data_IF_624099991044
#
_entry.id   IF_624099991044
#
_cell.length_a   1.000
_cell.length_b   1.000
_cell.length_c   1.000
_cell.angle_alpha   90.00
_cell.angle_beta   90.00
_cell.angle_gamma   90.00
#
_symmetry.space_group_name_H-M   'P 1'
#
loop_
_entity.id
_entity.type
_entity.pdbx_description
1 polymer ?
#
# COMPACT_ATOMS: atom_id res chain seq x y z
N UNK A 1 7.21 -10.69 -22.20
CA UNK A 1 8.31 -10.66 -21.92
C UNK A 1 8.26 -9.62 -20.35
N UNK A 2 8.69 -9.90 -19.29
CA UNK A 2 8.89 -9.41 -17.58
C UNK A 2 9.08 -7.82 -17.75
N UNK A 3 10.16 -7.73 -18.34
CA UNK A 3 10.46 -5.94 -18.86
C UNK A 3 9.09 -5.46 -19.12
N UNK A 4 8.59 -5.89 -20.35
CA UNK A 4 7.35 -4.90 -21.21
C UNK A 4 6.28 -4.50 -19.97
N UNK A 5 6.06 -5.73 -19.26
CA UNK A 5 5.21 -5.70 -18.25
C UNK A 5 5.05 -4.55 -17.46
N UNK A 6 6.59 -4.90 -17.04
CA UNK A 6 6.88 -4.01 -15.76
C UNK A 6 6.60 -2.61 -16.15
N UNK A 7 7.50 -2.14 -17.10
CA UNK A 7 7.16 -0.83 -18.19
C UNK A 7 6.01 -0.37 -18.01
N UNK A 8 5.36 -0.66 -18.68
CA UNK A 8 3.74 -0.73 -18.63
C UNK A 8 2.78 -0.26 -17.63
N UNK A 9 3.14 -1.47 -16.49
CA UNK A 9 2.83 -0.96 -15.14
C UNK A 9 3.19 0.75 -14.78
N UNK A 10 4.27 1.04 -14.50
CA UNK A 10 4.88 1.96 -14.06
C UNK A 10 3.86 3.28 -15.46
N UNK A 11 3.75 2.80 -16.54
CA UNK A 11 3.23 3.25 -17.24
C UNK A 11 1.56 3.82 -16.92
N UNK A 12 0.81 2.97 -16.30
CA UNK A 12 -0.27 2.97 -15.50
C UNK A 12 -0.35 3.50 -14.32
N UNK A 13 0.51 3.59 -13.42
CA UNK A 13 0.92 4.66 -12.30
C UNK A 13 0.87 5.82 -13.07
N UNK A 14 1.82 6.43 -13.45
CA UNK A 14 2.38 7.57 -13.94
C UNK A 14 0.89 8.25 -14.65
N UNK A 15 0.21 7.74 -15.27
CA UNK A 15 -0.99 8.35 -15.75
C UNK A 15 -2.21 8.60 -14.69
N UNK A 16 -2.44 7.26 -14.21
CA UNK A 16 -3.32 7.55 -12.81
C UNK A 16 -2.69 8.72 -12.14
N UNK A 17 -1.56 9.08 -11.44
CA UNK A 17 -0.96 10.28 -10.38
C UNK A 17 -1.45 11.50 -11.19
N UNK A 18 -1.03 11.60 -12.31
CA UNK A 18 -1.39 12.78 -13.44
C UNK A 18 -3.00 13.11 -13.01
N UNK A 19 -4.02 11.97 -13.92
CA UNK A 19 -5.65 12.04 -13.85
C UNK A 19 -6.03 12.27 -12.61
N UNK A 20 -5.50 11.92 -11.31
CA UNK A 20 -5.69 12.36 -9.95
C UNK A 20 -5.70 13.42 -9.27
N UNK A 21 -3.99 13.76 -10.11
CA UNK A 21 -3.63 15.20 -9.52
C UNK A 21 -5.15 16.41 -10.01
N UNK A 22 -5.36 16.35 -11.21
CA UNK A 22 -6.15 17.13 -11.73
C UNK A 22 -7.53 17.01 -11.46
N UNK A 23 -7.83 15.81 -11.32
CA UNK A 23 -10.24 15.36 -11.18
C UNK A 23 -9.67 15.49 -9.08
N UNK A 24 -8.77 15.24 -8.29
CA UNK A 24 -9.01 14.69 -7.08
C UNK A 24 -8.35 15.64 -6.41
N UNK A 25 -7.42 16.76 -6.68
CA UNK A 25 -6.50 17.88 -5.99
C UNK A 25 -5.82 16.48 -5.29
N UNK A 26 -5.23 14.84 -5.45
CA UNK A 26 -4.53 14.42 -5.12
C UNK A 26 -2.92 14.92 -5.26
N UNK A 27 -2.04 15.06 -4.48
CA UNK A 27 -0.85 15.42 -4.24
C UNK A 27 0.33 14.45 -3.92
N UNK A 28 0.79 13.95 -5.21
CA UNK A 28 1.56 12.25 -5.11
C UNK A 28 2.79 12.24 -4.12
N UNK A 29 3.68 13.94 -4.38
CA UNK A 29 4.62 14.07 -3.13
C UNK A 29 4.33 14.18 -1.95
N UNK A 30 3.46 15.14 -2.19
CA UNK A 30 3.00 15.26 0.25
C UNK A 30 2.37 13.66 0.58
N UNK A 31 1.54 13.34 -0.26
CA UNK A 31 0.71 11.87 0.31
C UNK A 31 2.30 10.98 0.51
N UNK A 32 3.10 10.80 -0.19
CA UNK A 32 4.39 9.82 -0.81
C UNK A 32 5.02 10.14 1.04
N UNK A 33 5.50 11.57 1.45
CA UNK A 33 6.03 12.10 2.05
C UNK A 33 5.46 11.92 3.42
N UNK A 34 4.29 11.83 3.54
CA UNK A 34 3.56 11.71 4.97
C UNK A 34 3.14 10.40 5.40
N UNK A 35 2.95 9.27 3.83
CA UNK A 35 3.04 8.18 4.27
C UNK A 35 4.35 7.83 4.94
N UNK A 36 5.71 7.86 4.09
CA UNK A 36 7.28 7.36 4.25
C UNK A 36 7.12 7.65 5.85
N UNK A 37 7.13 8.80 6.36
CA UNK A 37 6.96 10.01 7.39
C UNK A 37 6.64 8.74 8.75
N UNK A 38 5.10 8.52 8.13
CA UNK A 38 4.71 7.58 9.50
C UNK A 38 4.52 6.12 9.15
N UNK A 39 5.38 5.72 8.60
CA UNK A 39 5.76 4.23 8.47
C UNK A 39 6.98 3.85 9.08
N UNK A 40 8.07 5.45 8.58
CA UNK A 40 9.82 5.60 9.84
C UNK A 40 9.04 5.48 11.02
N UNK A 41 8.63 6.09 11.40
CA UNK A 41 8.14 6.67 12.53
C UNK A 41 7.47 5.06 13.48
N UNK A 42 6.93 4.40 12.43
CA UNK A 42 6.91 2.93 13.12
C UNK A 42 7.31 1.83 13.20
N UNK A 43 8.23 1.83 12.25
CA UNK A 43 8.62 0.77 11.99
C UNK A 43 10.70 0.88 11.86
N UNK A 44 10.91 2.16 12.21
CA UNK A 44 12.38 2.51 12.67
C UNK A 44 13.08 2.52 10.99
N UNK A 45 12.48 2.08 10.06
CA UNK A 45 13.06 1.82 8.53
C UNK A 45 11.85 2.72 7.80
N UNK A 46 12.93 2.42 6.40
CA UNK A 46 11.96 3.25 5.11
C UNK A 46 11.02 1.95 4.19
N UNK A 47 10.13 2.45 4.03
CA UNK A 47 9.31 1.44 2.78
C UNK A 47 9.89 1.16 1.60
N UNK A 48 10.51 -0.09 1.06
CA UNK A 48 10.51 0.00 -0.06
C UNK A 48 10.54 0.96 -1.46
N UNK A 49 10.77 1.42 -2.55
CA UNK A 49 10.03 2.02 -3.40
C UNK A 49 9.01 1.24 -4.16
N UNK A 50 9.09 0.78 -4.73
CA UNK A 50 8.06 -0.66 -4.90
C UNK A 50 6.71 -0.58 -4.06
N UNK A 51 7.01 -0.78 -3.06
CA UNK A 51 6.00 -0.78 -1.67
C UNK A 51 5.34 0.68 -1.74
N UNK A 52 5.90 1.72 -2.08
CA UNK A 52 5.56 3.26 -2.05
C UNK A 52 4.60 2.93 -3.44
N UNK A 53 5.31 2.56 -4.17
CA UNK A 53 4.34 2.75 -6.05
C UNK A 53 3.23 1.46 -6.31
N UNK A 54 3.39 0.83 -5.33
CA UNK A 54 1.85 0.17 -4.93
C UNK A 54 0.59 0.75 -4.26
N UNK A 55 1.15 1.36 -2.65
CA UNK A 55 0.38 1.97 -2.25
C UNK A 55 0.08 3.24 -2.64
N UNK A 56 0.73 3.64 -3.99
CA UNK A 56 -0.25 4.82 -4.55
C UNK A 56 -0.98 4.50 -5.60
N UNK A 57 -0.43 3.34 -6.57
CA UNK A 57 -1.49 2.97 -7.18
C UNK A 57 -2.90 2.32 -6.55
N UNK A 58 -2.85 2.02 -5.66
CA UNK A 58 -4.15 1.70 -4.34
C UNK A 58 -4.32 2.89 -4.21
N UNK A 59 -4.19 4.10 -3.81
CA UNK A 59 -4.58 4.89 -3.32
C UNK A 59 -5.13 5.76 -4.63
N UNK A 60 -4.88 6.21 -6.03
CA UNK A 60 -5.42 6.48 -7.22
C UNK A 60 -6.96 5.54 -7.60
N UNK A 61 -6.65 4.19 -7.24
CA UNK A 61 -7.81 3.39 -7.70
C UNK A 61 -7.32 2.65 -8.72
N UNK A 62 -5.87 2.07 -8.78
CA UNK A 62 -5.79 1.48 -10.02
C UNK A 62 -5.16 0.04 -9.25
N UNK A 63 -6.49 -1.40 -9.94
CA UNK A 63 -6.12 -2.51 -9.52
C UNK A 63 -4.79 -2.99 -9.84
N UNK A 64 -4.45 -3.63 -8.87
CA UNK A 64 -3.06 -4.02 -8.67
C UNK A 64 -2.80 -5.30 -8.64
N UNK A 65 -1.70 -6.73 -9.06
CA UNK A 65 -1.03 -7.51 -9.17
C UNK A 65 0.27 -7.24 -8.50
N UNK A 66 0.45 -7.62 -7.61
CA UNK A 66 2.04 -7.90 -7.21
C UNK A 66 2.43 -9.01 -6.86
N UNK A 67 4.00 -9.20 -7.84
CA UNK A 67 4.80 -10.42 -7.73
C UNK A 67 5.75 -10.32 -7.14
N UNK A 68 5.96 -10.71 -5.55
CA UNK A 68 7.24 -10.73 -4.67
C UNK A 68 7.28 -11.97 -4.23
N UNK A 69 8.21 -12.00 -3.36
CA UNK A 69 8.90 -13.33 -2.60
C UNK A 69 8.13 -13.13 -1.41
N UNK A 70 8.39 -14.02 -0.56
CA UNK A 70 7.85 -14.50 0.56
C UNK A 70 9.32 -13.85 1.90
N UNK A 71 8.08 -13.04 2.36
CA UNK A 71 9.48 -12.14 3.87
C UNK A 71 9.54 -10.87 3.09
N UNK A 72 9.28 -10.34 1.72
CA UNK A 72 9.39 -9.53 0.78
C UNK A 72 8.34 -7.87 1.72
N UNK A 73 7.73 -8.22 2.36
CA UNK A 73 6.69 -7.67 2.94
C UNK A 73 5.56 -7.02 2.13
N UNK A 74 5.15 -7.89 0.88
CA UNK A 74 3.82 -7.77 0.49
C UNK A 74 2.82 -7.12 1.05
N UNK A 75 2.77 -7.60 2.14
CA UNK A 75 1.41 -7.22 2.95
C UNK A 75 1.75 -5.70 3.29
N UNK A 76 2.70 -4.53 3.27
CA UNK A 76 2.91 -3.20 3.74
C UNK A 76 1.98 -2.43 2.69
N UNK A 77 1.71 -2.69 1.36
CA UNK A 77 0.98 -1.93 0.62
C UNK A 77 -0.14 -1.77 0.55
N UNK A 78 -0.36 -2.66 1.63
CA UNK A 78 -2.69 -2.54 2.01
C UNK A 78 -2.57 -2.14 3.28
N UNK A 79 -1.54 -2.18 4.08
CA UNK A 79 -1.23 -0.96 5.22
C UNK A 79 -0.73 0.62 5.26
N UNK A 80 0.45 0.85 4.56
CA UNK A 80 0.35 1.83 4.09
C UNK A 80 -0.81 2.53 3.75
N UNK A 81 -1.72 2.84 2.65
CA UNK A 81 -3.35 3.40 2.75
C UNK A 81 -3.86 4.04 3.59
N UNK A 82 -4.23 2.81 4.71
CA UNK A 82 -4.73 3.67 6.19
C UNK A 82 -3.94 4.00 6.68
N UNK A 83 -2.12 4.30 6.59
CA UNK A 83 -1.46 5.41 7.80
C UNK A 83 -1.82 6.57 7.48
N UNK A 84 -2.24 6.69 5.59
CA UNK A 84 -2.63 8.15 4.75
C UNK A 84 -3.92 8.09 5.30
N UNK A 85 -5.05 7.85 5.37
CA UNK A 85 -6.06 8.33 5.94
C UNK A 85 -6.69 7.41 6.75
N UNK A 86 -6.90 7.75 8.29
CA UNK A 86 -8.15 6.84 8.92
C UNK A 86 -9.61 6.81 9.05
N UNK A 87 -10.17 7.64 7.82
CA UNK A 87 -11.37 7.31 7.35
C UNK A 87 -11.41 6.46 6.71
N UNK A 88 -10.40 5.70 6.11
CA UNK A 88 -10.17 4.69 4.87
C UNK A 88 -10.26 3.36 5.46
N UNK A 89 -10.74 2.14 5.07
CA UNK A 89 -10.96 1.00 5.33
C UNK A 89 -10.60 0.01 4.43
N UNK A 90 -9.83 -1.11 5.07
CA UNK A 90 -9.63 -2.13 4.21
C UNK A 90 -10.07 -3.33 4.35
N UNK A 91 -10.39 -4.46 3.37
CA UNK A 91 -10.79 -5.83 4.15
C UNK A 91 -10.00 -6.48 2.74
N UNK A 92 -9.05 -7.31 3.95
CA UNK A 92 -8.08 -8.30 3.42
C UNK A 92 -8.55 -9.79 3.46
N UNK A 93 -8.75 -10.44 2.74
CA UNK A 93 -8.92 -11.55 2.41
C UNK A 93 -7.82 -12.49 2.02
N UNK A 94 -7.58 -13.50 3.35
CA UNK A 94 -6.52 -14.50 3.31
C UNK A 94 -6.97 -15.83 3.51
N UNK A 95 -6.58 -16.63 2.82
CA UNK A 95 -6.95 -18.25 3.12
C UNK A 95 -7.20 -18.78 4.34
N UNK A 96 -5.75 -18.62 5.24
CA UNK A 96 -5.60 -19.09 6.60
C UNK A 96 -6.02 -18.20 7.44
N UNK A 97 -6.46 -18.96 8.85
CA UNK A 97 -6.77 -18.27 9.78
C UNK A 97 -5.61 -17.58 10.51
N UNK A 98 -4.84 -18.02 10.86
CA UNK A 98 -3.84 -17.98 11.41
C UNK A 98 -2.49 -16.96 10.58
N UNK A 99 -2.96 -16.61 9.02
CA UNK A 99 -2.38 -15.70 8.58
C UNK A 99 -3.51 -14.20 8.82
N UNK A 100 -4.50 -14.24 8.76
CA UNK A 100 -5.46 -13.50 9.21
C UNK A 100 -5.17 -12.70 10.90
N UNK A 101 -4.38 -13.73 11.56
CA UNK A 101 -4.12 -13.28 13.18
C UNK A 101 -2.95 -12.21 12.98
N UNK A 102 -2.12 -12.96 12.43
CA UNK A 102 -0.06 -12.49 12.23
C UNK A 102 -1.12 -11.19 11.49
N UNK A 103 -1.59 -10.79 10.42
CA UNK A 103 -2.15 -9.63 10.04
C UNK A 103 -2.48 -8.96 10.83
N UNK A 104 -3.36 -8.96 11.64
CA UNK A 104 -4.74 -8.13 12.50
C UNK A 104 -3.15 -7.49 13.34
N UNK A 105 -2.39 -8.56 14.21
CA UNK A 105 -0.88 -8.24 15.13
C UNK A 105 -0.44 -7.03 14.31
N UNK A 106 0.42 -7.18 13.08
CA UNK A 106 1.23 -6.24 12.45
C UNK A 106 0.04 -5.26 12.12
N UNK A 107 -1.01 -5.13 12.10
CA UNK A 107 -1.86 -3.78 11.81
C UNK A 107 -2.13 -3.06 13.13
N UNK A 108 -2.14 -3.96 14.42
CA UNK A 108 -2.12 -3.01 15.41
C UNK A 108 -1.19 -2.22 16.04
N UNK A 109 0.21 -3.29 16.34
CA UNK A 109 1.70 -3.28 16.43
C UNK A 109 1.82 -1.60 15.71
N UNK A 110 0.66 -1.73 14.06
CA UNK A 110 1.08 -0.47 13.44
C UNK A 110 0.09 0.98 13.59
N UNK A 111 -0.47 0.82 14.90
CA UNK A 111 -1.50 1.80 15.18
C UNK A 111 -2.89 1.59 14.84
N UNK A 112 -2.55 0.87 13.36
CA UNK A 112 -4.00 0.80 12.88
C UNK A 112 -5.32 -0.01 13.40
N UNK A 113 -6.68 -0.14 13.46
CA UNK A 113 -7.56 -1.15 14.38
C UNK A 113 -7.67 -1.90 13.10
N UNK A 114 -7.81 -3.44 13.67
CA UNK A 114 -7.83 -4.35 12.86
C UNK A 114 -8.61 -5.33 13.94
N UNK A 115 -9.75 -6.27 12.86
CA UNK A 115 -10.08 -7.27 13.32
C UNK A 115 -9.86 -8.86 12.35
N UNK A 116 -10.10 -9.99 13.14
CA UNK A 116 -10.24 -11.17 11.69
C UNK A 116 -11.59 -11.40 11.98
N UNK A 117 -12.28 -11.45 10.69
CA UNK A 117 -13.56 -12.17 10.73
C UNK A 117 -13.71 -13.34 10.11
N UNK A 118 -14.35 -14.76 10.98
CA UNK A 118 -14.22 -15.53 10.69
C UNK A 118 -15.23 -16.65 10.98
#
# INVERSE_FOLDING_TARGET
SHKRSKARSYENLYAARRTAEKSSNFNSAATRARIQQVFEARFEKLPYDWQMDVTEALLVGLDSVVIAGTGCGKTMPFMMPLLNDSSKKAVIISPLKVLQLDQVARFRAMGITAAAVN
#
